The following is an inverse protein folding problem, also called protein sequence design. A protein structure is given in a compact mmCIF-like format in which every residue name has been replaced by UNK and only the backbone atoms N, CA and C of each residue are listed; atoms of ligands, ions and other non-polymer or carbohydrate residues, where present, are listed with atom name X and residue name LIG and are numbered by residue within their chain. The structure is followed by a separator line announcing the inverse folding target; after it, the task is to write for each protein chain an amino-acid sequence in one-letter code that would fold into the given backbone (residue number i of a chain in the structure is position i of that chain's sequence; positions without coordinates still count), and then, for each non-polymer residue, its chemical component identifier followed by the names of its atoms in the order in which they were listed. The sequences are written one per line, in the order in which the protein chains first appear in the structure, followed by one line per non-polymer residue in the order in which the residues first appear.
data_IF_784218654646
#
_entry.id   IF_784218654646
#
_cell.length_a   1.000
_cell.length_b   1.000
_cell.length_c   1.000
_cell.angle_alpha   90.00
_cell.angle_beta   90.00
_cell.angle_gamma   90.00
#
_symmetry.space_group_name_H-M   'P 1'
#
loop_
_entity.id
_entity.type
_entity.pdbx_description
1 polymer ?
#
# COMPACT_ATOMS: atom_id res chain seq x y z
N UNK A 1 -16.26 23.24 70.53
CA UNK A 1 -16.13 24.55 70.58
C UNK A 1 -15.01 25.10 69.61
N UNK A 2 -15.79 26.32 68.80
CA UNK A 2 -15.46 26.81 68.10
C UNK A 2 -14.84 26.76 66.18
N UNK A 3 -15.98 27.33 65.50
CA UNK A 3 -16.47 28.78 65.26
C UNK A 3 -15.38 29.48 64.23
N UNK A 4 -15.99 29.61 63.36
CA UNK A 4 -16.35 30.97 62.20
C UNK A 4 -14.66 30.81 61.50
N UNK A 5 -14.82 31.55 60.03
CA UNK A 5 -15.61 32.70 59.36
C UNK A 5 -15.75 32.33 58.36
N UNK A 6 -16.69 32.42 57.60
CA UNK A 6 -17.26 32.89 56.16
C UNK A 6 -16.38 34.50 55.85
N UNK A 7 -15.84 34.27 54.54
CA UNK A 7 -15.85 35.58 53.72
C UNK A 7 -16.06 35.04 51.98
N UNK A 8 -17.05 35.97 51.38
CA UNK A 8 -17.47 35.56 50.20
C UNK A 8 -16.64 37.05 49.22
N UNK A 9 -16.16 36.59 48.49
CA UNK A 9 -15.70 37.75 47.03
C UNK A 9 -15.48 37.27 45.71
N UNK A 10 -16.50 37.21 45.22
CA UNK A 10 -16.99 37.97 44.29
C UNK A 10 -15.72 37.93 43.02
N UNK A 11 -15.65 37.45 41.49
CA UNK A 11 -14.94 37.75 40.37
C UNK A 11 -15.86 36.68 39.74
N UNK A 12 -16.80 37.75 38.86
CA UNK A 12 -17.43 37.03 37.63
C UNK A 12 -16.38 37.22 36.27
N UNK A 13 -16.30 35.61 35.54
CA UNK A 13 -15.70 35.63 34.58
C UNK A 13 -16.31 34.83 33.98
N UNK A 14 -16.30 35.83 32.35
CA UNK A 14 -17.14 35.67 31.51
C UNK A 14 -16.83 34.11 31.04
N UNK A 15 -18.36 33.15 31.19
CA UNK A 15 -18.43 32.17 30.13
C UNK A 15 -18.61 32.26 28.48
N UNK A 16 -17.30 32.66 27.64
CA UNK A 16 -17.55 32.67 26.57
C UNK A 16 -17.57 31.37 26.07
N UNK A 17 -18.85 30.77 25.55
CA UNK A 17 -19.55 29.61 25.30
C UNK A 17 -18.91 29.23 23.79
N UNK A 18 -18.11 28.68 23.83
CA UNK A 18 -17.29 28.40 22.13
C UNK A 18 -18.02 26.52 21.72
N UNK A 19 -19.74 27.28 20.88
CA UNK A 19 -20.22 26.12 20.29
C UNK A 19 -18.83 25.85 18.78
N UNK A 20 -17.85 25.02 19.15
CA UNK A 20 -17.44 24.27 18.18
C UNK A 20 -17.77 23.08 17.74
N UNK A 21 -18.34 22.69 16.67
CA UNK A 21 -19.24 21.88 16.17
C UNK A 21 -18.53 20.52 16.05
N UNK A 22 -18.83 19.59 16.69
CA UNK A 22 -18.75 18.04 16.43
C UNK A 22 -18.40 17.56 14.95
N UNK A 23 -17.98 17.73 14.34
CA UNK A 23 -17.74 17.03 12.69
C UNK A 23 -17.10 15.65 13.06
N UNK A 24 -17.57 14.86 13.28
CA UNK A 24 -17.28 13.44 13.31
C UNK A 24 -17.20 12.80 12.21
N UNK A 25 -16.07 13.45 11.49
CA UNK A 25 -15.20 12.71 10.07
C UNK A 25 -14.57 11.61 10.60
N UNK A 26 -14.97 10.42 10.32
CA UNK A 26 -13.75 9.32 10.42
C UNK A 26 -13.21 9.50 9.03
N UNK A 27 -12.72 10.70 8.88
CA UNK A 27 -11.37 10.81 8.26
C UNK A 27 -10.38 9.67 8.28
N UNK A 28 -10.08 8.82 7.78
CA UNK A 28 -8.70 7.77 7.28
C UNK A 28 -7.78 8.68 6.80
N UNK A 29 -7.14 8.92 7.85
CA UNK A 29 -5.84 9.78 7.61
C UNK A 29 -5.07 9.46 6.41
N UNK A 30 -4.67 9.61 5.58
CA UNK A 30 -4.06 8.65 4.42
C UNK A 30 -2.43 8.85 5.33
N UNK A 31 -2.19 7.52 5.16
CA UNK A 31 -0.39 7.45 5.25
C UNK A 31 0.14 8.74 4.40
N UNK A 32 1.40 8.87 5.27
CA UNK A 32 2.34 9.76 4.03
C UNK A 32 3.14 9.06 3.34
N UNK A 33 3.07 9.43 2.27
CA UNK A 33 3.98 8.90 1.02
C UNK A 33 5.74 9.19 1.70
N UNK A 34 6.77 8.23 1.46
CA UNK A 34 7.92 8.62 1.19
C UNK A 34 8.60 8.96 -0.66
N UNK A 35 8.30 10.45 -0.58
CA UNK A 35 8.99 11.07 -1.82
C UNK A 35 10.49 10.84 -1.81
N UNK A 36 11.41 10.03 -2.14
CA UNK A 36 12.48 9.37 -2.21
C UNK A 36 13.37 10.48 -1.45
N UNK A 37 13.21 9.78 0.16
CA UNK A 37 14.69 10.30 0.94
C UNK A 37 16.25 10.23 0.12
N UNK A 38 16.81 11.52 0.80
CA UNK A 38 18.11 10.58 0.41
C UNK A 38 19.03 9.74 1.48
N UNK A 39 18.98 8.19 1.22
CA UNK A 39 19.56 7.58 1.74
C UNK A 39 20.48 7.36 2.02
N UNK A 40 20.73 7.04 3.45
CA UNK A 40 22.15 7.38 4.17
C UNK A 40 22.87 6.35 3.52
N UNK A 41 24.63 6.58 3.34
CA UNK A 41 25.38 5.30 2.59
C UNK A 41 25.30 4.10 3.58
N UNK A 42 24.78 3.00 2.86
CA UNK A 42 24.31 1.97 2.99
C UNK A 42 22.78 1.39 3.35
N UNK A 43 21.93 2.47 3.15
CA UNK A 43 20.71 2.38 3.13
C UNK A 43 20.27 1.85 1.51
N UNK A 44 19.25 1.32 1.11
CA UNK A 44 18.24 0.93 -0.26
C UNK A 44 17.69 1.94 -0.74
N UNK A 45 17.84 2.51 -1.49
CA UNK A 45 17.47 3.81 -2.11
C UNK A 45 16.33 3.12 -2.78
N UNK A 46 14.74 3.66 -2.84
CA UNK A 46 13.67 3.62 -3.78
C UNK A 46 13.69 4.87 -4.51
N UNK A 47 14.29 5.49 -5.36
CA UNK A 47 14.73 6.66 -6.28
C UNK A 47 14.06 5.88 -7.86
N UNK A 48 14.53 4.66 -7.47
CA UNK A 48 14.01 3.47 -8.91
C UNK A 48 13.11 2.82 -8.81
N UNK A 49 11.95 3.37 -7.71
CA UNK A 49 10.91 3.24 -7.70
C UNK A 49 9.85 4.09 -7.77
N UNK A 50 9.83 4.97 -8.67
CA UNK A 50 8.63 6.25 -9.03
C UNK A 50 7.74 5.83 -9.13
N UNK A 51 7.29 5.01 -9.85
CA UNK A 51 5.97 4.51 -10.41
C UNK A 51 4.94 3.74 -9.31
N UNK A 52 5.48 3.67 -8.04
CA UNK A 52 5.04 2.76 -7.09
C UNK A 52 4.98 3.63 -5.58
N UNK A 53 3.68 3.58 -5.23
CA UNK A 53 3.93 4.14 -3.56
C UNK A 53 4.11 3.84 -2.78
N UNK A 54 5.34 3.80 -1.74
CA UNK A 54 6.00 3.55 -0.89
C UNK A 54 5.80 3.83 0.35
N UNK A 55 4.97 2.98 1.44
CA UNK A 55 4.68 3.48 2.66
C UNK A 55 5.93 4.78 3.72
N UNK A 56 5.85 5.30 4.04
CA UNK A 56 6.41 6.02 5.60
C UNK A 56 7.29 4.96 6.08
N UNK A 57 8.66 4.79 6.35
CA UNK A 57 9.25 3.86 7.37
C UNK A 57 9.31 1.99 6.68
N UNK A 58 9.04 2.39 5.73
CA UNK A 58 9.41 0.82 4.94
C UNK A 58 10.94 0.61 4.90
N UNK A 59 11.10 -0.58 4.99
CA UNK A 59 12.93 -1.13 4.80
C UNK A 59 13.00 -1.95 3.87
N UNK A 60 13.24 -1.94 3.36
CA UNK A 60 13.87 -3.24 1.32
C UNK A 60 14.54 -4.24 1.96
N UNK A 61 13.68 -5.10 2.04
CA UNK A 61 14.65 -6.41 2.31
C UNK A 61 15.33 -7.13 1.03
N UNK A 62 16.75 -6.55 0.59
CA UNK A 62 17.56 -6.37 -0.46
C UNK A 62 17.92 -8.30 -0.74
N UNK A 63 17.91 -9.43 0.45
CA UNK A 63 17.71 -10.58 0.19
C UNK A 63 17.02 -11.00 -0.99
N UNK A 64 15.50 -10.42 -0.29
CA UNK A 64 14.42 -11.41 -1.12
C UNK A 64 13.84 -10.06 -2.39
N UNK A 65 14.72 -9.08 -2.72
CA UNK A 65 14.41 -8.08 -4.22
C UNK A 65 15.07 -8.43 -4.99
N UNK A 66 14.35 -8.19 -6.41
CA UNK A 66 14.97 -8.93 -7.51
C UNK A 66 14.31 -7.51 -8.58
N UNK A 67 15.46 -6.39 -8.99
CA UNK A 67 14.88 -5.99 -10.05
C UNK A 67 15.30 -5.83 -11.47
N UNK A 68 14.83 -6.14 -12.56
CA UNK A 68 15.34 -6.06 -13.88
C UNK A 68 15.03 -5.05 -14.76
N UNK A 69 15.81 -4.60 -15.64
CA UNK A 69 15.13 -3.08 -16.47
C UNK A 69 15.13 -2.27 -16.25
N UNK A 70 15.40 -0.69 -16.66
CA UNK A 70 15.15 0.94 -16.28
C UNK A 70 14.07 0.73 -15.15
N UNK A 71 14.52 2.36 -14.32
CA UNK A 71 13.74 2.70 -13.83
C UNK A 71 11.73 2.74 -13.91
N UNK A 72 11.87 3.35 -15.33
CA UNK A 72 10.78 3.21 -15.96
C UNK A 72 10.15 2.15 -16.03
N UNK A 73 10.69 1.17 -16.47
CA UNK A 73 10.22 -0.21 -16.85
C UNK A 73 10.55 -1.29 -16.24
N UNK A 74 10.90 -0.95 -15.13
CA UNK A 74 11.45 -1.95 -13.97
C UNK A 74 9.96 -3.44 -14.20
N UNK A 75 10.88 -4.77 -14.04
CA UNK A 75 9.83 -5.72 -13.74
C UNK A 75 10.73 -6.42 -12.57
N UNK A 76 10.15 -7.21 -11.96
CA UNK A 76 10.59 -8.15 -10.75
C UNK A 76 10.03 -8.04 -9.28
N UNK A 77 10.38 -8.05 -8.53
CA UNK A 77 10.13 -8.37 -7.00
C UNK A 77 11.02 -7.71 -6.03
N UNK A 78 9.98 -7.23 -5.63
CA UNK A 78 10.31 -5.62 -4.49
C UNK A 78 9.81 -6.01 -3.50
N UNK A 79 10.28 -6.36 -2.42
CA UNK A 79 10.16 -7.07 -0.82
C UNK A 79 10.24 -5.82 0.29
N UNK A 80 9.70 -5.46 0.87
CA UNK A 80 9.20 -4.31 1.94
C UNK A 80 9.28 -5.40 3.34
N UNK A 81 9.66 -4.52 4.22
CA UNK A 81 9.08 -4.70 5.92
C UNK A 81 8.88 -3.23 5.96
N UNK A 82 7.63 -3.33 7.36
CA UNK A 82 7.38 -1.90 7.53
C UNK A 82 6.89 -2.35 9.37
N UNK A 83 6.39 -1.62 10.25
CA UNK A 83 5.48 -2.00 10.97
C UNK A 83 4.26 -1.27 11.43
N UNK A 84 3.79 -1.04 10.15
CA UNK A 84 2.77 -1.19 9.62
C UNK A 84 1.77 -1.97 9.61
N UNK A 85 0.21 -2.26 10.25
CA UNK A 85 -0.70 -3.23 10.19
C UNK A 85 -0.94 -3.50 8.99
N UNK A 86 -1.23 -5.02 8.60
CA UNK A 86 -2.18 -4.99 6.89
C UNK A 86 -3.26 -4.32 6.84
N UNK A 87 -3.61 -3.99 7.66
CA UNK A 87 -5.13 -3.12 7.47
C UNK A 87 -5.02 -1.81 7.15
N UNK A 88 -4.16 -0.97 7.73
CA UNK A 88 -3.25 0.37 7.39
C UNK A 88 -2.88 0.20 5.95
N UNK A 89 -1.91 -0.53 5.59
CA UNK A 89 -1.35 -1.09 4.31
C UNK A 89 -1.99 -1.17 2.80
N UNK A 90 -2.82 -2.19 2.90
CA UNK A 90 -4.33 -2.41 2.29
C UNK A 90 -4.74 -1.03 1.87
N UNK A 91 -5.07 -0.12 2.63
CA UNK A 91 -6.02 1.18 2.65
C UNK A 91 -5.13 1.95 1.81
N UNK A 92 -4.02 2.34 2.26
CA UNK A 92 -2.85 2.71 1.85
C UNK A 92 -2.75 2.55 -0.10
N UNK A 93 -2.19 1.08 0.40
CA UNK A 93 -2.23 1.08 -1.64
C UNK A 93 -3.34 1.25 -2.33
N UNK A 94 -4.58 0.95 -1.90
CA UNK A 94 -5.89 1.03 -2.44
C UNK A 94 -5.88 2.76 -2.98
N UNK A 95 -5.41 3.22 -2.37
CA UNK A 95 -5.71 4.83 -2.22
C UNK A 95 -4.39 5.27 -3.18
N UNK A 96 -3.51 4.92 -3.25
CA UNK A 96 -2.32 6.19 -3.51
C UNK A 96 -2.02 5.46 -4.62
N UNK A 97 -1.92 3.97 -5.15
CA UNK A 97 -1.54 2.87 -6.16
C UNK A 97 -1.94 3.91 -7.68
N UNK A 98 -3.53 4.11 -7.27
CA UNK A 98 -3.42 4.61 -8.69
C UNK A 98 -3.37 6.08 -8.84
N UNK A 99 -2.82 6.98 -8.09
CA UNK A 99 -2.05 8.24 -8.48
C UNK A 99 -0.79 8.16 -8.94
N UNK A 100 -0.22 6.90 -9.29
CA UNK A 100 0.80 6.68 -10.21
C UNK A 100 0.37 5.88 -11.34
N UNK A 101 -1.21 6.20 -11.58
CA UNK A 101 -1.44 5.68 -13.04
C UNK A 101 -1.66 4.14 -13.17
N UNK A 102 -1.52 3.32 -12.17
CA UNK A 102 -2.48 2.06 -11.76
C UNK A 102 -3.62 2.00 -11.84
N UNK A 103 -4.52 0.87 -12.66
CA UNK A 103 -5.75 0.85 -12.47
C UNK A 103 -5.58 -0.53 -11.51
N UNK A 104 -6.94 -0.42 -10.82
CA UNK A 104 -7.28 -1.50 -9.90
C UNK A 104 -7.98 -2.18 -10.72
N UNK A 105 -7.23 -3.98 -10.65
CA UNK A 105 -8.30 -5.12 -11.24
C UNK A 105 -8.97 -5.56 -10.33
N UNK A 106 -8.42 -5.91 -8.79
CA UNK A 106 -9.12 -6.61 -7.99
C UNK A 106 -8.21 -6.75 -6.59
N UNK A 107 -8.85 -6.43 -5.69
CA UNK A 107 -8.58 -6.68 -4.68
C UNK A 107 -9.07 -7.37 -3.51
N UNK A 108 -8.42 -8.37 -2.72
CA UNK A 108 -8.76 -9.32 -1.55
C UNK A 108 -8.27 -9.06 -0.21
N UNK A 109 -9.45 -8.45 0.63
CA UNK A 109 -8.91 -8.42 1.93
C UNK A 109 -8.86 -9.88 2.72
N UNK A 110 -7.76 -10.49 3.16
CA UNK A 110 -7.96 -11.87 4.30
C UNK A 110 -6.45 -11.61 4.98
N UNK A 111 -6.02 -13.21 5.86
CA UNK A 111 -5.00 -12.95 6.52
C UNK A 111 -3.65 -12.98 5.64
N UNK A 112 -4.02 -13.33 4.05
CA UNK A 112 -2.75 -12.71 3.41
C UNK A 112 -3.72 -11.78 2.28
N UNK A 113 -3.29 -10.38 2.63
CA UNK A 113 -4.08 -9.56 1.40
C UNK A 113 -3.84 -9.40 0.00
N UNK A 114 -4.22 -9.26 -1.22
CA UNK A 114 -4.37 -9.28 -2.31
C UNK A 114 -4.50 -7.99 -2.99
N UNK A 115 -4.13 -7.15 -3.58
CA UNK A 115 -4.42 -6.08 -5.09
C UNK A 115 -3.78 -6.22 -5.99
N UNK A 116 -4.43 -6.06 -7.02
CA UNK A 116 -3.81 -6.50 -8.77
C UNK A 116 -4.62 -5.15 -9.27
N UNK A 117 -3.12 -4.74 -9.70
CA UNK A 117 -3.37 -3.21 -10.76
C UNK A 117 -2.52 -3.89 -12.10
N UNK A 118 -3.16 -2.42 -13.12
CA UNK A 118 -2.33 -3.21 -14.26
C UNK A 118 -2.01 -2.03 -14.87
N UNK A 119 -1.33 -1.02 -15.68
CA UNK A 119 -0.72 0.09 -16.16
C UNK A 119 -0.06 -0.37 -17.76
N UNK A 120 -0.77 -0.01 -18.78
CA UNK A 120 -0.39 -0.06 -20.40
C UNK A 120 0.56 -1.57 -20.84
N UNK A 121 1.64 -1.87 -20.59
CA UNK A 121 2.06 -2.99 -20.66
C UNK A 121 2.75 -4.07 -19.44
N UNK A 122 2.29 -3.48 -17.90
CA UNK A 122 2.60 -4.39 -16.87
C UNK A 122 1.42 -4.49 -15.66
N UNK A 123 1.90 -5.55 -15.31
CA UNK A 123 0.60 -5.50 -14.51
C UNK A 123 1.82 -5.86 -13.04
N UNK A 124 0.93 -5.10 -11.78
CA UNK A 124 1.29 -5.19 -10.48
C UNK A 124 0.42 -6.08 -9.36
N UNK A 125 1.16 -7.03 -8.85
CA UNK A 125 0.23 -7.65 -7.37
C UNK A 125 1.18 -7.05 -6.14
N UNK A 126 0.22 -6.84 -5.01
CA UNK A 126 0.64 -6.76 -4.49
C UNK A 126 0.36 -7.39 -3.00
N UNK A 127 1.16 -8.10 -2.43
CA UNK A 127 0.71 -9.31 -1.46
C UNK A 127 1.21 -8.56 -0.16
N UNK A 128 0.18 -8.59 0.98
CA UNK A 128 0.41 -7.89 2.25
C UNK A 128 0.45 -8.72 3.49
N UNK A 129 1.08 -9.71 4.26
CA UNK A 129 1.04 -10.50 5.25
C UNK A 129 1.70 -9.76 6.64
N UNK A 130 0.83 -9.95 7.80
CA UNK A 130 1.17 -9.69 9.19
C UNK A 130 2.45 -10.47 9.50
N UNK A 131 3.38 -10.00 10.19
CA UNK A 131 4.33 -10.91 10.38
C UNK A 131 3.75 -11.01 11.55
N UNK A 132 4.74 -12.35 12.49
CA UNK A 132 4.30 -13.04 13.69
C UNK A 132 4.68 -11.55 15.22
N UNK A 133 5.40 -10.83 14.96
CA UNK A 133 5.30 -10.39 16.62
C UNK A 133 4.83 -8.92 16.21
N UNK A 134 5.15 -8.45 15.22
CA UNK A 134 4.47 -6.81 14.73
C UNK A 134 5.06 -6.52 13.45
N UNK A 135 4.20 -5.74 12.61
CA UNK A 135 4.08 -5.02 11.69
C UNK A 135 3.67 -6.57 10.37
N UNK A 136 4.47 -5.47 9.45
CA UNK A 136 3.58 -6.32 8.33
C UNK A 136 4.86 -6.54 7.30
N UNK A 137 5.13 -7.55 6.09
CA UNK A 137 5.82 -7.56 4.92
C UNK A 137 4.60 -8.06 3.75
N UNK A 138 5.54 -6.64 3.17
CA UNK A 138 4.84 -6.28 1.69
C UNK A 138 5.78 -6.67 0.66
N UNK A 139 5.47 -7.39 -0.51
CA UNK A 139 5.58 -8.49 -1.84
C UNK A 139 5.74 -7.79 -2.64
N UNK A 140 5.34 -6.82 -3.28
CA UNK A 140 5.41 -5.87 -4.92
C UNK A 140 6.24 -7.10 -5.69
N UNK A 141 5.14 -7.50 -6.60
CA UNK A 141 5.63 -8.63 -7.63
C UNK A 141 5.24 -7.42 -9.31
N UNK A 142 6.29 -7.05 -10.01
CA UNK A 142 5.55 -6.39 -11.33
C UNK A 142 6.18 -6.84 -12.17
N UNK A 143 5.68 -7.92 -13.43
CA UNK A 143 5.21 -8.43 -14.22
C UNK A 143 4.86 -7.57 -15.75
N UNK A 144 5.52 -8.25 -16.99
CA UNK A 144 4.81 -7.55 -18.34
C UNK A 144 3.43 -8.16 -18.01
N UNK A 145 2.17 -7.57 -18.96
CA UNK A 145 1.09 -8.04 -18.96
C UNK A 145 0.82 -8.34 -20.53
N UNK A 146 0.80 -9.64 -20.83
CA UNK A 146 0.39 -10.42 -22.16
C UNK A 146 -0.48 -10.40 -22.56
N UNK A 147 -0.20 -9.55 -23.55
CA UNK A 147 -1.83 -8.97 -24.56
C UNK A 147 -2.06 -9.96 -25.28
N UNK A 148 -1.66 -11.04 -25.41
CA UNK A 148 -2.42 -12.23 -26.33
C UNK A 148 -3.55 -13.11 -25.31
N UNK A 149 -3.54 -12.83 -23.67
CA UNK A 149 -4.37 -13.43 -23.19
C UNK A 149 -6.21 -13.22 -23.24
N UNK A 150 -6.54 -12.43 -24.13
CA UNK A 150 -7.42 -11.69 -24.67
C UNK A 150 -8.21 -12.23 -25.62
N UNK A 151 -7.42 -13.15 -26.52
CA UNK A 151 -7.91 -14.24 -28.13
C UNK A 151 -7.94 -15.44 -27.43
N UNK A 152 -9.02 -16.10 -27.58
CA UNK A 152 -9.44 -17.32 -27.75
C UNK A 152 -8.36 -18.53 -28.24
N UNK A 153 -6.75 -18.74 -27.93
CA UNK A 153 -6.09 -19.72 -29.19
C UNK A 153 -7.03 -21.12 -29.13
N UNK A 154 -7.67 -20.91 -30.36
CA UNK A 154 -8.03 -22.14 -31.22
C UNK A 154 -7.05 -23.41 -31.21
N UNK A 155 -7.05 -23.93 -29.70
CA UNK A 155 -6.32 -25.41 -30.22
C UNK A 155 -6.52 -26.08 -31.39
N UNK A 156 -6.26 -25.70 -33.15
CA UNK A 156 -6.35 -26.70 -33.94
C UNK A 156 -5.73 -28.38 -33.60
N UNK A 157 -6.33 -29.09 -32.81
CA UNK A 157 -6.61 -30.53 -32.63
C UNK A 157 -5.66 -31.13 -33.66
N UNK A 158 -4.60 -31.44 -33.88
CA UNK A 158 -4.14 -32.20 -35.47
C UNK A 158 -5.06 -33.41 -35.64
N UNK A 159 -5.07 -33.52 -36.88
CA UNK A 159 -6.50 -34.22 -37.00
C UNK A 159 -6.31 -35.87 -36.79
N UNK A 160 -6.69 -36.57 -36.38
CA UNK A 160 -5.55 -38.32 -36.02
C UNK A 160 -5.40 -38.57 -36.69
N UNK A 161 -4.33 -39.58 -36.94
CA UNK A 161 -3.49 -40.54 -38.21
C UNK A 161 -4.62 -41.33 -38.68
N UNK A 162 -5.00 -41.59 -39.87
CA UNK A 162 -5.78 -41.96 -40.51
C UNK A 162 -4.72 -43.75 -40.46
N UNK A 163 -5.21 -44.28 -39.69
CA UNK A 163 -5.16 -45.87 -39.79
C UNK A 163 -5.37 -46.31 -41.27
N UNK A 164 -4.39 -46.99 -41.95
CA UNK A 164 -4.16 -47.74 -43.12
C UNK A 164 -4.39 -48.55 -43.28
N UNK A 165 -5.34 -49.42 -43.95
CA UNK A 165 -5.97 -50.86 -43.78
C UNK A 165 -5.39 -51.59 -44.82
#
# INVERSE_FOLDING_TARGET
MNSQHFSPTGLLFCILIFLGGCGSGMGVKPMPMNKGDASKPGQASFTQFQDIPIPIGAEMNLDRTVILGAPETWIGRLTLETNHNPVKLFNFFKQSTPEFGWQEVTSIRSATSFLTYTQTTRVLTIQITSKTLRGSEVVMTVSPRDQNLGSPRVQTNPAPPKLSQ
#
